data_IF_654593947349
#
_entry.id   IF_654593947349
#
_cell.length_a   1.000
_cell.length_b   1.000
_cell.length_c   1.000
_cell.angle_alpha   90.00
_cell.angle_beta   90.00
_cell.angle_gamma   90.00
#
_symmetry.space_group_name_H-M   'P 1'
#
loop_
_entity.id
_entity.type
_entity.pdbx_description
1 polymer ?
#
# COMPACT_ATOMS: atom_id res chain seq x y z
N UNK A 1 -7.68 -26.66 9.48
CA UNK A 1 -8.43 -26.44 8.48
C UNK A 1 -7.28 -26.34 7.35
N UNK A 2 -7.70 -26.77 5.96
CA UNK A 2 -6.86 -26.31 4.76
C UNK A 2 -6.73 -25.01 4.81
N UNK A 3 -5.80 -24.69 4.31
CA UNK A 3 -4.95 -23.06 3.50
C UNK A 3 -5.55 -23.31 2.42
N UNK A 4 -6.86 -22.28 2.26
CA UNK A 4 -7.52 -22.26 1.14
C UNK A 4 -6.36 -22.09 -0.30
N UNK A 5 -6.80 -22.36 -1.64
CA UNK A 5 -5.71 -22.42 -2.38
C UNK A 5 -5.91 -20.73 -3.09
N UNK A 6 -5.08 -19.73 -2.85
CA UNK A 6 -5.30 -18.43 -3.76
C UNK A 6 -4.41 -18.46 -4.87
N UNK A 7 -5.47 -18.03 -5.93
CA UNK A 7 -4.66 -17.18 -7.16
C UNK A 7 -4.68 -15.61 -7.03
N UNK A 8 -3.59 -15.71 -7.82
CA UNK A 8 -3.48 -13.60 -8.19
C UNK A 8 -3.50 -13.38 -9.21
N UNK A 9 -4.55 -12.30 -9.54
CA UNK A 9 -5.03 -11.99 -10.80
C UNK A 9 -4.78 -10.59 -11.46
N UNK A 10 -3.58 -10.03 -12.14
CA UNK A 10 -3.95 -8.47 -12.37
C UNK A 10 -4.84 -8.26 -13.55
N UNK A 11 -5.65 -7.47 -13.40
CA UNK A 11 -6.06 -6.46 -13.96
C UNK A 11 -6.10 -4.49 -14.41
N UNK A 12 -6.08 -3.92 -15.87
CA UNK A 12 -5.95 -2.78 -16.03
C UNK A 12 -7.34 -2.82 -16.84
N UNK A 13 -8.02 -1.52 -15.87
CA UNK A 13 -8.94 -0.86 -16.78
C UNK A 13 -8.57 0.81 -16.73
N UNK A 14 -8.21 1.31 -18.27
CA UNK A 14 -7.37 2.80 -18.32
C UNK A 14 -6.17 3.28 -17.38
N UNK A 15 -5.97 3.88 -16.40
CA UNK A 15 -5.10 3.98 -15.53
C UNK A 15 -5.08 3.59 -14.36
N UNK A 16 -6.39 2.39 -14.12
CA UNK A 16 -6.92 1.61 -12.74
C UNK A 16 -6.49 0.42 -12.78
N UNK A 17 -5.04 0.13 -11.86
CA UNK A 17 -4.33 -1.26 -11.69
C UNK A 17 -5.18 -2.04 -10.37
N UNK A 18 -5.47 -2.94 -10.91
CA UNK A 18 -6.39 -3.67 -9.86
C UNK A 18 -5.85 -5.63 -9.42
N UNK A 19 -5.32 -5.65 -8.89
CA UNK A 19 -5.00 -7.38 -8.16
C UNK A 19 -5.89 -7.99 -7.53
N UNK A 20 -6.68 -8.82 -8.44
CA UNK A 20 -7.69 -9.70 -7.44
C UNK A 20 -7.18 -11.08 -6.61
N UNK A 21 -7.04 -11.30 -6.01
CA UNK A 21 -7.35 -12.31 -4.72
C UNK A 21 -8.32 -13.62 -5.02
N UNK A 22 -7.94 -14.74 -5.61
CA UNK A 22 -9.38 -16.05 -6.34
C UNK A 22 -9.28 -17.06 -5.15
N UNK A 23 -10.38 -17.62 -4.71
CA UNK A 23 -10.00 -19.09 -4.18
C UNK A 23 -11.69 -19.69 -5.29
N UNK A 24 -10.59 -20.52 -5.54
CA UNK A 24 -11.77 -21.48 -6.72
C UNK A 24 -12.39 -20.82 -7.96
N UNK A 25 -12.06 -20.24 -8.83
CA UNK A 25 -11.94 -18.86 -8.96
C UNK A 25 -13.42 -17.79 -8.95
N UNK A 26 -13.78 -17.41 -7.84
CA UNK A 26 -13.95 -16.19 -6.80
C UNK A 26 -13.40 -15.55 -6.46
N UNK A 27 -13.69 -14.17 -6.48
CA UNK A 27 -12.85 -13.12 -6.00
C UNK A 27 -12.91 -12.82 -4.51
N UNK A 28 -12.27 -13.60 -3.76
CA UNK A 28 -12.34 -12.92 -2.22
C UNK A 28 -11.54 -12.00 -1.79
N UNK A 29 -10.46 -11.20 -2.32
CA UNK A 29 -9.86 -10.18 -2.27
C UNK A 29 -9.74 -8.83 -3.18
N UNK A 30 -8.90 -8.06 -2.91
CA UNK A 30 -8.78 -6.78 -4.02
C UNK A 30 -8.54 -5.62 -3.57
N UNK A 31 -7.04 -5.39 -4.39
CA UNK A 31 -6.48 -3.78 -4.30
C UNK A 31 -6.32 -3.30 -5.65
N UNK A 32 -6.88 -1.98 -5.53
CA UNK A 32 -7.40 -1.13 -6.63
C UNK A 32 -6.48 0.23 -6.38
N UNK A 33 -5.08 0.21 -7.18
CA UNK A 33 -4.16 1.71 -7.19
C UNK A 33 -3.84 2.43 -8.62
N UNK A 34 -3.49 3.35 -8.71
CA UNK A 34 -2.94 4.13 -9.64
C UNK A 34 -1.56 4.40 -9.59
N UNK A 35 -0.93 4.19 -10.85
CA UNK A 35 0.61 4.61 -10.73
C UNK A 35 0.49 6.09 -11.54
N UNK A 36 1.76 7.07 -10.60
CA UNK A 36 1.12 8.39 -12.04
C UNK A 36 2.66 8.39 -11.45
N UNK A 37 3.72 9.36 -12.25
CA UNK A 37 5.24 9.79 -12.15
C UNK A 37 5.54 9.88 -10.99
N UNK A 38 6.59 8.59 -10.51
CA UNK A 38 7.19 8.44 -9.01
C UNK A 38 5.93 8.18 -7.81
N UNK A 39 4.66 8.13 -7.81
CA UNK A 39 4.20 8.11 -7.19
C UNK A 39 2.84 7.06 -7.40
N UNK A 40 2.51 6.11 -6.06
CA UNK A 40 0.95 5.77 -6.38
C UNK A 40 0.28 5.63 -5.85
N UNK A 41 -1.41 5.97 -5.61
CA UNK A 41 -2.13 5.93 -5.16
C UNK A 41 -3.09 4.41 -5.03
N UNK A 42 -2.70 4.06 -3.42
CA UNK A 42 -4.13 3.08 -2.79
C UNK A 42 -5.37 3.28 -2.73
N UNK A 43 -5.97 3.24 -3.73
CA UNK A 43 -7.87 3.53 -3.38
C UNK A 43 -8.49 2.74 -2.45
N UNK A 44 -8.35 1.36 -2.56
CA UNK A 44 -9.01 0.46 -1.22
C UNK A 44 -8.01 -0.96 -1.43
N UNK A 45 -7.74 -2.05 -0.37
CA UNK A 45 -7.56 -2.98 -0.26
C UNK A 45 -8.93 -3.28 0.49
N UNK A 46 -9.20 -4.72 0.15
CA UNK A 46 -10.40 -5.55 0.85
C UNK A 46 -9.79 -6.84 0.89
N UNK A 47 -10.26 -8.27 1.90
CA UNK A 47 -10.21 -9.01 2.19
C UNK A 47 -11.58 -9.37 2.36
N UNK A 48 -12.81 -10.33 1.77
CA UNK A 48 -13.54 -11.18 2.34
C UNK A 48 -13.09 -11.74 3.94
N UNK A 49 -14.71 -11.56 4.83
CA UNK A 49 -14.11 -11.65 6.49
C UNK A 49 -13.51 -12.93 6.45
N UNK A 50 -14.05 -14.54 5.63
CA UNK A 50 -14.04 -15.42 6.47
C UNK A 50 -12.50 -15.72 5.34
N UNK A 51 -12.23 -14.85 4.65
CA UNK A 51 -10.57 -14.90 4.06
C UNK A 51 -9.78 -14.45 5.03
N UNK A 52 -9.90 -13.58 5.72
CA UNK A 52 -8.81 -12.56 6.49
C UNK A 52 -7.98 -13.51 7.15
N UNK A 53 -6.92 -13.39 7.63
CA UNK A 53 -6.13 -14.02 8.59
C UNK A 53 -5.26 -15.07 7.62
N UNK A 54 -5.38 -14.90 6.33
CA UNK A 54 -4.86 -16.00 5.38
C UNK A 54 -3.44 -15.29 4.65
N UNK A 55 -3.13 -14.36 5.27
CA UNK A 55 -2.34 -13.66 4.46
C UNK A 55 -2.46 -12.98 3.26
N UNK A 56 -3.71 -12.87 2.55
CA UNK A 56 -4.28 -12.25 1.47
C UNK A 56 -4.17 -11.29 0.99
N UNK A 57 -4.01 -10.18 2.54
CA UNK A 57 -4.47 -9.23 2.20
C UNK A 57 -2.16 -8.38 1.91
N UNK A 58 -1.32 -9.29 2.70
CA UNK A 58 -0.09 -8.85 3.21
C UNK A 58 0.15 -9.40 0.75
N UNK A 59 -0.10 -10.28 0.69
CA UNK A 59 0.30 -10.62 -0.54
C UNK A 59 -0.72 -9.51 -1.74
N UNK A 60 -1.88 -8.69 -1.71
CA UNK A 60 -2.10 -8.08 -2.30
C UNK A 60 -1.18 -6.60 -2.41
N UNK A 61 -0.71 -6.12 -1.49
CA UNK A 61 0.77 -5.64 -0.81
C UNK A 61 1.44 -5.37 -1.33
N UNK A 62 2.09 -7.04 -1.09
CA UNK A 62 3.64 -7.25 -1.97
C UNK A 62 3.61 -7.04 -3.51
N UNK A 63 2.33 -7.65 -4.16
CA UNK A 63 2.18 -7.71 -5.92
C UNK A 63 2.00 -6.51 -6.16
N UNK A 64 1.06 -5.44 -5.59
CA UNK A 64 0.71 -3.59 -5.78
C UNK A 64 2.64 -3.28 -5.26
N UNK A 65 3.43 -3.45 -4.50
CA UNK A 65 4.55 -2.64 -4.01
C UNK A 65 5.31 -3.24 -5.26
N UNK A 66 5.41 -4.32 -5.96
CA UNK A 66 6.37 -5.27 -7.15
C UNK A 66 6.09 -3.89 -8.39
N UNK A 67 5.08 -4.20 -8.32
CA UNK A 67 4.32 -3.61 -9.42
C UNK A 67 4.88 -1.43 -9.37
N UNK A 68 4.98 -1.04 -8.27
CA UNK A 68 5.27 0.31 -7.72
C UNK A 68 7.00 0.17 -7.93
N UNK A 69 7.58 -0.67 -7.32
CA UNK A 69 9.40 -0.26 -7.38
C UNK A 69 9.79 -0.61 -9.04
N UNK A 70 9.07 -1.64 -10.04
CA UNK A 70 9.24 -1.38 -11.28
C UNK A 70 9.44 -0.19 -12.14
N UNK A 71 8.17 0.02 -11.28
CA UNK A 71 8.04 1.47 -11.80
C UNK A 71 8.85 2.83 -11.24
N UNK A 72 9.51 2.50 -10.56
CA UNK A 72 10.45 3.57 -10.17
C UNK A 72 9.52 4.66 -9.48
N UNK A 73 8.08 3.77 -8.51
CA UNK A 73 7.42 4.94 -7.55
C UNK A 73 8.12 4.59 -6.37
N UNK A 74 8.17 6.46 -5.71
CA UNK A 74 9.25 6.52 -4.44
C UNK A 74 8.02 6.63 -3.42
N UNK A 75 6.98 6.99 -3.85
CA UNK A 75 6.49 6.94 -2.51
C UNK A 75 4.58 6.24 -2.85
N UNK A 76 4.22 5.63 -1.87
CA UNK A 76 2.73 5.22 -2.20
C UNK A 76 1.63 5.83 -1.00
N UNK A 77 0.43 6.43 -1.30
CA UNK A 77 -0.14 6.55 -0.85
C UNK A 77 -1.74 6.41 -0.52
N UNK A 78 -2.38 6.62 0.65
CA UNK A 78 -4.03 6.23 0.03
C UNK A 78 -4.72 6.95 1.09
N UNK A 79 -6.14 7.11 1.03
CA UNK A 79 -7.00 8.04 1.95
C UNK A 79 -7.02 6.80 3.08
N UNK A 80 -7.59 7.03 4.57
CA UNK A 80 -7.58 6.12 5.76
C UNK A 80 -8.97 6.09 6.82
N UNK A 81 -9.87 5.22 6.13
CA UNK A 81 -11.40 5.57 6.92
C UNK A 81 -11.96 4.35 7.71
N UNK A 82 -10.77 3.70 8.27
CA UNK A 82 -11.49 2.77 9.16
C UNK A 82 -12.22 3.02 10.50
N UNK A 83 -13.13 3.25 10.89
CA UNK A 83 -13.93 3.70 12.09
C UNK A 83 -14.59 2.61 12.71
N UNK A 84 -14.52 2.92 14.08
CA UNK A 84 -15.13 1.73 15.12
C UNK A 84 -14.15 0.88 15.50
N UNK A 85 -14.65 -0.47 15.35
CA UNK A 85 -13.34 -1.55 16.20
C UNK A 85 -12.82 -2.23 14.67
N UNK A 86 -13.07 -1.96 13.77
CA UNK A 86 -12.01 -2.43 12.40
C UNK A 86 -10.49 -1.30 12.35
N UNK A 87 -10.81 0.07 13.26
CA UNK A 87 -9.70 0.51 13.60
C UNK A 87 -8.71 -0.05 13.34
N UNK A 88 -8.82 -1.01 15.04
CA UNK A 88 -7.02 -1.54 15.20
C UNK A 88 -6.73 -2.27 14.46
N UNK A 89 -7.80 -3.36 13.74
CA UNK A 89 -7.20 -4.17 12.99
C UNK A 89 -6.74 -3.63 11.84
N UNK A 90 -6.88 -2.38 11.21
CA UNK A 90 -6.53 -2.38 10.07
C UNK A 90 -4.84 -1.28 10.01
N UNK A 91 -5.27 -0.24 11.48
CA UNK A 91 -4.05 -0.06 12.09
C UNK A 91 -2.91 -0.78 11.90
N UNK A 92 -3.11 -2.41 12.82
CA UNK A 92 -1.97 -3.02 12.44
C UNK A 92 -1.57 -3.85 11.21
N UNK A 93 -2.67 -3.88 10.04
CA UNK A 93 -2.55 -4.60 8.80
C UNK A 93 -0.94 -3.28 8.36
N UNK A 94 -1.98 -2.09 8.23
CA UNK A 94 -0.98 -1.12 7.26
C UNK A 94 0.51 -1.19 8.21
N UNK A 95 0.53 -1.16 9.84
CA UNK A 95 1.75 -0.99 9.88
C UNK A 95 2.86 -2.22 10.18
N UNK A 96 2.13 -3.37 10.17
CA UNK A 96 2.79 -4.24 9.66
C UNK A 96 3.46 -4.20 8.27
N UNK A 97 3.19 -3.90 7.30
CA UNK A 97 3.18 -3.78 6.07
C UNK A 97 4.02 -2.81 5.83
N UNK A 98 4.37 -1.73 6.50
CA UNK A 98 5.50 -0.94 6.43
C UNK A 98 4.79 0.57 6.25
N UNK A 99 3.72 0.72 6.35
CA UNK A 99 2.74 1.85 6.13
C UNK A 99 2.59 2.32 7.51
N UNK A 100 2.75 3.95 7.46
CA UNK A 100 2.47 5.17 8.15
C UNK A 100 1.02 5.59 8.16
N UNK A 101 0.15 5.97 9.62
CA UNK A 101 -0.91 6.38 9.47
C UNK A 101 -0.49 7.74 9.91
N UNK A 102 -0.67 9.23 9.05
CA UNK A 102 -0.46 9.90 9.58
C UNK A 102 -1.79 11.16 9.00
N UNK A 103 -1.70 12.13 9.76
CA UNK A 103 -2.57 13.54 9.12
C UNK A 103 -1.96 14.18 8.54
N UNK A 104 -2.69 14.29 6.95
CA UNK A 104 -2.88 15.72 6.20
C UNK A 104 -3.96 16.73 5.82
N UNK A 105 -3.84 17.59 6.34
CA UNK A 105 -5.10 18.85 6.65
C UNK A 105 -6.24 18.21 7.61
N UNK A 106 -6.78 17.99 7.16
CA UNK A 106 -8.47 16.95 7.90
C UNK A 106 -8.35 15.43 7.13
N UNK A 107 -7.77 14.82 6.40
CA UNK A 107 -7.72 13.78 6.18
C UNK A 107 -6.78 12.86 6.44
N UNK A 108 -7.10 11.31 7.50
CA UNK A 108 -6.13 10.84 7.75
C UNK A 108 -5.87 9.70 6.26
N UNK A 109 -4.41 9.75 6.46
CA UNK A 109 -3.48 8.71 5.11
C UNK A 109 -3.22 8.19 5.46
N UNK A 110 -2.82 6.66 4.83
CA UNK A 110 -1.47 5.57 4.91
C UNK A 110 -0.66 6.01 4.00
N UNK A 111 0.78 5.98 4.28
CA UNK A 111 1.54 6.33 3.03
C UNK A 111 2.89 5.32 3.23
N UNK A 112 4.03 5.38 2.41
CA UNK A 112 4.67 4.61 2.62
C UNK A 112 6.09 4.91 1.48
N UNK A 113 7.03 5.14 1.34
CA UNK A 113 8.07 5.23 0.89
C UNK A 113 8.90 4.23 0.71
N UNK A 114 9.01 4.33 -0.48
CA UNK A 114 9.78 3.08 -1.31
C UNK A 114 11.46 3.16 -0.32
N UNK A 115 11.97 2.21 -0.40
CA UNK A 115 13.50 1.92 0.73
C UNK A 115 14.43 2.62 0.14
N UNK A 116 14.32 2.38 -1.66
CA UNK A 116 15.06 3.62 -2.39
C UNK A 116 15.44 4.81 -1.94
N UNK A 117 14.03 5.36 -1.59
CA UNK A 117 13.34 6.79 -1.26
C UNK A 117 13.66 7.07 0.79
N UNK A 118 13.82 6.39 1.32
CA UNK A 118 14.21 6.29 2.77
C UNK A 118 15.59 7.15 2.74
N UNK A 119 16.82 6.09 2.20
CA UNK A 119 17.83 6.33 2.11
C UNK A 119 18.38 8.19 2.29
N UNK A 120 17.51 8.42 1.08
CA UNK A 120 17.61 10.20 0.60
C UNK A 120 17.33 11.12 1.75
N UNK A 121 16.43 10.93 2.77
CA UNK A 121 16.15 11.09 3.95
C UNK A 121 16.77 11.18 5.26
N UNK A 122 17.49 10.26 5.01
CA UNK A 122 18.53 10.18 6.10
C UNK A 122 20.14 11.08 6.08
N UNK A 123 20.02 11.52 5.15
CA UNK A 123 21.29 12.62 4.56
C UNK A 123 20.55 14.15 4.79
N UNK A 124 21.08 13.98 5.88
CA UNK A 124 21.05 15.38 6.66
C UNK A 124 21.96 16.17 6.18
N UNK A 125 21.13 17.06 4.83
CA UNK A 125 22.06 18.21 4.30
C UNK A 125 22.14 19.52 5.64
N UNK A 126 23.30 19.11 6.57
CA UNK A 126 24.04 20.46 6.84
C UNK A 126 24.06 21.74 5.98
N UNK A 127 23.57 22.52 6.16
CA UNK A 127 23.67 23.85 5.45
C UNK A 127 24.50 24.56 5.78
N UNK A 128 25.45 24.46 4.63
CA UNK A 128 27.22 25.13 4.99
C UNK A 128 27.41 26.61 5.12
N UNK A 129 27.22 26.95 6.63
CA UNK A 129 27.00 28.41 6.46
C UNK A 129 28.04 29.47 5.92
N UNK A 130 29.18 28.65 5.32
CA UNK A 130 29.84 29.61 4.34
C UNK A 130 29.41 30.48 3.41
N UNK A 131 28.17 29.83 2.88
CA UNK A 131 27.79 30.50 1.63
C UNK A 131 26.83 31.85 1.65
N UNK A 132 26.95 32.15 2.46
CA UNK A 132 26.63 33.99 2.55
C UNK A 132 28.19 35.05 3.06
N UNK A 133 28.53 34.99 2.61
CA UNK A 133 29.46 36.00 2.14
C UNK A 133 29.64 36.64 0.75
#
# INVERSE_FOLDING_TARGET
MKTPNIEYRKKQSDDLLTVEALCEGQVVGFANYKITKGQAWLYMIKVADNFRKYGIGTNLIRIMEDDCANRRVNFIEGKYYPEGAEDSEVRSFYNKNGFDIYKDGYETMVGKYSPESQDLHGISIKSDPDLEK
#
